data_IF_245397582446
#
_entry.id   IF_245397582446
#
_cell.length_a   1.000
_cell.length_b   1.000
_cell.length_c   1.000
_cell.angle_alpha   90.00
_cell.angle_beta   90.00
_cell.angle_gamma   90.00
#
_symmetry.space_group_name_H-M   'P 1'
#
loop_
_entity.id
_entity.type
_entity.pdbx_description
1 polymer ?
#
# COMPACT_ATOMS: atom_id res chain seq x y z
N UNK A 1 27.19 19.59 -11.73
CA UNK A 1 26.24 20.08 -12.08
C UNK A 1 25.27 18.97 -11.74
N UNK A 2 24.53 19.08 -10.10
CA UNK A 2 23.97 17.88 -9.71
C UNK A 2 22.78 17.52 -9.18
N UNK A 3 22.76 16.21 -9.97
CA UNK A 3 21.46 15.20 -10.63
C UNK A 3 21.34 14.44 -9.84
N UNK A 4 22.58 13.40 -9.10
CA UNK A 4 22.02 12.43 -8.41
C UNK A 4 21.97 11.71 -6.94
N UNK A 5 22.08 13.05 -6.43
CA UNK A 5 21.54 13.17 -4.80
C UNK A 5 19.99 12.91 -4.60
N UNK A 6 19.09 12.96 -4.55
CA UNK A 6 17.89 12.51 -4.18
C UNK A 6 16.99 11.39 -4.05
N UNK A 7 17.93 10.26 -4.56
CA UNK A 7 17.56 8.85 -4.56
C UNK A 7 18.17 8.51 -3.48
N UNK A 8 17.85 8.91 -2.22
CA UNK A 8 18.44 8.91 -1.03
C UNK A 8 17.53 8.82 0.62
N UNK A 9 15.97 8.98 0.32
CA UNK A 9 15.08 9.34 1.14
C UNK A 9 14.71 8.09 1.52
N UNK A 10 15.03 7.54 2.43
CA UNK A 10 14.83 6.48 3.34
C UNK A 10 13.67 5.12 2.96
N UNK A 11 13.84 4.58 2.01
CA UNK A 11 13.73 3.64 1.76
C UNK A 11 11.86 3.02 1.85
N UNK A 12 11.34 3.74 1.07
CA UNK A 12 9.44 4.11 1.28
C UNK A 12 8.94 3.22 0.42
N UNK A 13 9.63 1.60 0.43
CA UNK A 13 9.02 0.37 0.05
C UNK A 13 8.07 0.06 0.80
N UNK A 14 6.86 0.07 0.41
CA UNK A 14 6.01 -0.67 1.52
C UNK A 14 5.27 -1.61 0.51
N UNK A 15 5.32 -2.67 0.95
CA UNK A 15 4.12 -3.92 0.79
C UNK A 15 2.72 -4.09 1.00
N UNK A 16 2.09 -3.10 0.68
CA UNK A 16 0.66 -2.86 1.08
C UNK A 16 -0.51 -3.41 0.04
N UNK A 17 -1.52 -3.85 0.56
CA UNK A 17 -2.62 -4.20 -0.59
C UNK A 17 -3.77 -3.20 0.05
N UNK A 18 -3.95 -2.91 -1.13
CA UNK A 18 -4.91 -1.61 -1.39
C UNK A 18 -5.62 -1.77 -2.54
N UNK A 19 -7.27 -1.41 -2.15
CA UNK A 19 -8.45 -1.47 -3.05
C UNK A 19 -8.36 -0.38 -4.23
N UNK A 20 -8.39 -0.48 -5.93
CA UNK A 20 -8.38 0.38 -6.18
C UNK A 20 -9.55 0.70 -7.49
N UNK A 21 -10.66 1.92 -7.28
CA UNK A 21 -11.72 1.91 -8.37
C UNK A 21 -11.15 2.86 -9.43
N UNK A 22 -11.60 2.51 -10.89
CA UNK A 22 -11.64 3.08 -11.85
C UNK A 22 -13.18 4.26 -11.72
N UNK A 23 -12.84 5.33 -11.84
CA UNK A 23 -14.08 6.25 -12.29
C UNK A 23 -14.47 6.01 -13.35
N UNK A 24 -16.20 5.75 -13.44
CA UNK A 24 -17.11 5.46 -14.69
C UNK A 24 -17.05 3.89 -15.05
N UNK A 25 -16.27 3.18 -13.91
CA UNK A 25 -16.32 1.49 -14.01
C UNK A 25 -16.76 1.32 -12.79
N UNK A 26 -17.73 -0.11 -12.96
CA UNK A 26 -18.26 -0.78 -11.95
C UNK A 26 -17.73 -1.47 -11.03
N UNK A 27 -17.09 -2.02 -10.32
CA UNK A 27 -16.14 -2.53 -9.42
C UNK A 27 -14.78 -2.32 -8.48
N UNK A 28 -14.10 -3.32 -7.61
CA UNK A 28 -12.86 -3.10 -7.01
C UNK A 28 -11.93 -4.01 -7.47
N UNK A 29 -10.72 -3.10 -7.52
CA UNK A 29 -9.38 -4.14 -8.17
C UNK A 29 -8.43 -4.37 -6.92
N UNK A 30 -7.88 -5.04 -6.70
CA UNK A 30 -6.73 -5.32 -5.76
C UNK A 30 -5.30 -4.92 -6.09
N UNK A 31 -4.91 -3.93 -5.82
CA UNK A 31 -3.52 -3.85 -6.35
C UNK A 31 -2.37 -3.66 -4.94
N UNK A 32 -1.23 -4.12 -5.55
CA UNK A 32 -0.41 -3.69 -4.69
C UNK A 32 0.52 -2.52 -4.54
N UNK A 33 0.63 -1.97 -3.61
CA UNK A 33 1.22 -0.62 -3.34
C UNK A 33 3.10 -0.85 -3.24
N UNK A 34 3.57 -0.59 -4.07
CA UNK A 34 5.00 -0.37 -4.12
C UNK A 34 5.92 0.69 -3.49
N UNK A 35 5.62 1.91 -3.45
CA UNK A 35 5.86 3.18 -2.78
C UNK A 35 4.70 4.10 -2.53
N UNK A 36 4.80 5.05 -1.63
CA UNK A 36 4.28 6.14 -1.57
C UNK A 36 4.14 7.20 -0.86
N UNK A 37 4.16 8.52 -1.36
CA UNK A 37 4.97 9.75 -0.72
C UNK A 37 3.67 10.47 -0.79
N UNK A 38 3.52 11.60 -0.35
CA UNK A 38 2.44 13.03 -0.39
C UNK A 38 1.98 12.96 -1.78
N UNK A 39 2.37 13.06 -2.51
CA UNK A 39 2.16 13.31 -3.85
C UNK A 39 1.51 12.22 -4.85
N UNK A 40 1.89 10.82 -4.57
CA UNK A 40 1.10 9.69 -5.42
C UNK A 40 2.01 8.54 -4.04
N UNK A 41 1.38 7.00 -5.59
CA UNK A 41 1.61 6.05 -4.74
C UNK A 41 2.13 5.38 -6.31
N UNK A 42 2.75 4.11 -6.34
CA UNK A 42 3.28 3.33 -7.15
C UNK A 42 2.36 2.18 -7.34
N UNK A 43 1.78 1.67 -7.83
CA UNK A 43 0.60 0.63 -7.77
C UNK A 43 1.16 -0.84 -8.49
N UNK A 44 0.60 -2.08 -8.48
CA UNK A 44 1.12 -3.06 -9.15
C UNK A 44 -0.11 -4.31 -9.44
N UNK A 45 -0.52 -4.47 -10.43
CA UNK A 45 -2.27 -4.89 -10.77
C UNK A 45 -2.57 -5.29 -11.72
N UNK A 46 -3.12 -6.57 -11.65
CA UNK A 46 -3.33 -6.93 -13.39
C UNK A 46 -4.70 -6.13 -14.39
N UNK A 47 -5.15 -4.94 -13.23
CA UNK A 47 -6.13 -3.93 -13.62
C UNK A 47 -5.25 -2.97 -15.11
N UNK A 48 -6.50 -3.51 -16.00
CA UNK A 48 -6.17 -2.56 -17.45
C UNK A 48 -6.35 -1.10 -17.23
N UNK A 49 -5.74 -0.60 -17.06
CA UNK A 49 -5.99 1.32 -16.70
C UNK A 49 -5.02 1.94 -18.04
N UNK A 50 -5.18 2.82 -18.45
CA UNK A 50 -5.05 4.27 -18.95
C UNK A 50 -4.16 5.18 -18.64
N UNK A 51 -3.19 6.07 -19.17
CA UNK A 51 -2.60 6.69 -19.20
C UNK A 51 -4.16 8.57 -19.06
N UNK A 52 -4.26 8.82 -17.86
CA UNK A 52 -5.27 9.79 -17.93
C UNK A 52 -6.63 9.71 -16.88
N UNK A 53 -6.56 8.13 -16.68
CA UNK A 53 -7.58 7.91 -16.09
C UNK A 53 -8.25 7.88 -14.81
N UNK A 54 -8.86 8.91 -14.53
CA UNK A 54 -9.06 8.78 -12.95
C UNK A 54 -9.57 7.55 -11.61
N UNK A 55 -9.17 7.67 -11.19
CA UNK A 55 -9.04 6.69 -10.30
C UNK A 55 -9.32 7.15 -8.98
N UNK A 56 -9.89 6.29 -7.64
CA UNK A 56 -9.85 6.31 -5.97
C UNK A 56 -8.63 4.87 -5.52
N UNK A 57 -8.01 5.31 -4.70
CA UNK A 57 -7.56 4.34 -4.65
C UNK A 57 -7.35 4.29 -2.79
N UNK A 58 -8.08 2.76 -2.07
CA UNK A 58 -8.05 3.26 -0.86
C UNK A 58 -6.80 3.08 -0.09
N UNK A 59 -6.20 4.05 0.84
CA UNK A 59 -5.04 3.40 1.49
C UNK A 59 -5.37 2.87 2.99
N UNK A 60 -4.83 2.18 4.17
CA UNK A 60 -5.12 2.15 5.39
C UNK A 60 -4.81 3.39 5.97
N UNK A 61 -5.61 3.58 7.30
CA UNK A 61 -5.76 4.77 7.81
C UNK A 61 -6.03 6.04 7.09
N UNK A 62 -6.46 6.23 6.30
CA UNK A 62 -6.17 7.45 4.80
C UNK A 62 -7.81 7.13 4.46
N UNK A 63 -8.15 6.37 3.97
CA UNK A 63 -9.40 5.96 3.23
C UNK A 63 -8.85 6.01 1.53
N UNK A 64 -10.22 6.14 1.24
CA UNK A 64 -10.26 6.61 -0.78
C UNK A 64 -9.69 7.79 -0.63
N UNK A 65 -8.66 7.64 -1.79
CA UNK A 65 -7.43 9.12 -2.57
C UNK A 65 -8.19 8.98 -3.58
N UNK A 66 -8.38 10.26 -4.33
CA UNK A 66 -8.96 10.35 -5.45
C UNK A 66 -7.02 10.59 -6.34
N UNK A 67 -6.98 10.18 -7.70
CA UNK A 67 -5.87 10.54 -8.41
C UNK A 67 -6.04 10.34 -9.90
N UNK A 68 -5.20 10.14 -10.71
CA UNK A 68 -5.08 10.29 -12.00
C UNK A 68 -3.38 9.08 -12.46
N UNK A 69 -4.08 8.19 -13.40
CA UNK A 69 -2.51 7.47 -13.58
C UNK A 69 -2.25 8.65 -14.62
N UNK A 70 -0.58 8.43 -14.05
CA UNK A 70 0.35 9.49 -14.27
C UNK A 70 1.16 8.82 -15.26
N UNK A 71 1.50 7.62 -15.33
CA UNK A 71 2.42 6.72 -15.83
C UNK A 71 2.05 4.91 -15.65
N UNK A 72 2.65 4.61 -17.21
CA UNK A 72 2.06 2.90 -16.80
C UNK A 72 3.15 2.12 -17.37
N UNK A 73 3.80 1.60 -16.74
CA UNK A 73 4.86 0.19 -17.43
C UNK A 73 4.45 -1.20 -16.35
N UNK A 74 4.27 -2.13 -17.88
CA UNK A 74 3.94 -3.66 -17.52
C UNK A 74 2.76 -3.34 -16.43
N UNK A 75 2.93 -4.40 -15.21
CA UNK A 75 1.86 -4.67 -14.83
C UNK A 75 1.85 -3.37 -13.51
N UNK A 76 2.80 -2.52 -13.91
CA UNK A 76 2.99 -1.33 -12.41
C UNK A 76 2.49 0.26 -13.09
N UNK A 77 2.17 0.78 -12.50
CA UNK A 77 1.51 2.17 -12.61
C UNK A 77 1.46 3.11 -11.54
N UNK A 78 1.59 4.24 -11.73
CA UNK A 78 1.49 5.32 -10.49
C UNK A 78 0.71 6.42 -10.93
N UNK A 79 -0.04 6.68 -9.79
CA UNK A 79 -1.46 7.64 -9.43
C UNK A 79 -0.46 8.79 -8.85
N UNK A 80 -0.47 10.05 -9.00
CA UNK A 80 -0.47 11.13 -8.58
C UNK A 80 -1.70 11.52 -8.06
N UNK A 81 -1.63 11.92 -6.74
CA UNK A 81 -3.06 12.26 -6.14
C UNK A 81 -3.20 13.77 -6.61
N UNK A 82 -4.52 13.96 -6.53
CA UNK A 82 -5.53 15.12 -6.60
C UNK A 82 -4.91 16.20 -5.51
N UNK A 83 -5.28 15.77 -4.20
CA UNK A 83 -4.88 16.25 -2.96
C UNK A 83 -3.69 15.78 -2.54
N UNK A 84 -2.17 16.49 -1.75
CA UNK A 84 -1.16 15.63 -1.09
C UNK A 84 -2.06 15.23 0.32
N UNK A 85 -1.41 13.67 0.57
CA UNK A 85 -1.51 12.73 1.65
C UNK A 85 -0.51 13.13 2.68
N UNK A 86 -0.79 12.46 4.26
CA UNK A 86 0.12 12.25 5.03
C UNK A 86 0.25 10.70 5.13
N UNK A 87 1.84 10.25 4.01
CA UNK A 87 2.24 9.51 3.80
C UNK A 87 2.32 8.35 5.14
N UNK A 88 2.80 8.95 6.46
CA UNK A 88 2.57 8.46 7.83
C UNK A 88 1.54 7.75 8.51
N UNK A 89 0.29 8.28 8.11
CA UNK A 89 -0.69 7.53 8.45
C UNK A 89 -0.89 6.04 8.02
N UNK A 90 -0.42 6.05 6.68
CA UNK A 90 -0.34 4.88 5.87
C UNK A 90 0.38 3.69 6.25
N UNK A 91 1.33 3.94 7.16
CA UNK A 91 2.27 3.26 7.12
C UNK A 91 2.08 2.83 9.55
N UNK A 92 1.06 3.53 9.89
CA UNK A 92 0.92 3.33 11.34
C UNK A 92 0.01 2.25 11.19
N UNK A 93 0.32 1.45 12.50
CA UNK A 93 -0.52 0.09 12.96
C UNK A 93 -1.90 0.28 12.72
N UNK A 94 -2.70 -0.08 11.95
CA UNK A 94 -4.17 -0.38 12.20
C UNK A 94 -4.84 -0.75 13.21
N UNK A 95 -4.90 0.30 14.50
CA UNK A 95 -5.53 0.11 15.41
C UNK A 95 -7.07 -0.38 15.20
N UNK A 96 -7.82 -1.55 15.29
CA UNK A 96 -8.49 -1.62 14.55
C UNK A 96 -9.69 -0.96 15.86
N UNK A 97 -10.28 0.03 15.24
CA UNK A 97 -11.73 0.81 16.23
C UNK A 97 -12.65 0.41 14.97
N UNK A 98 -13.60 -0.39 14.75
CA UNK A 98 -14.44 -1.01 14.13
C UNK A 98 -14.46 -0.86 12.87
N UNK A 99 -14.19 -2.13 12.37
CA UNK A 99 -15.04 -3.13 11.69
C UNK A 99 -14.67 -4.81 12.15
N UNK A 100 -15.86 -5.76 11.89
CA UNK A 100 -15.15 -6.44 12.58
C UNK A 100 -14.24 -7.79 11.56
N UNK A 101 -13.33 -8.31 12.35
CA UNK A 101 -12.77 -8.81 12.06
C UNK A 101 -12.73 -10.22 12.74
N UNK A 102 -13.26 -11.19 12.55
CA UNK A 102 -13.93 -11.90 13.69
C UNK A 102 -12.70 -13.01 14.31
N UNK A 103 -12.07 -13.18 15.46
CA UNK A 103 -11.68 -13.38 16.27
C UNK A 103 -10.54 -14.12 16.28
N UNK A 104 -10.87 -15.40 15.48
CA UNK A 104 -10.38 -16.83 15.58
C UNK A 104 -9.37 -17.09 14.36
N UNK A 105 -8.88 -15.77 14.12
CA UNK A 105 -6.95 -16.33 13.31
C UNK A 105 -6.35 -16.61 14.04
N UNK A 106 -6.28 -17.96 14.76
CA UNK A 106 -5.40 -18.74 15.50
C UNK A 106 -3.33 -18.40 15.83
N UNK A 107 -2.79 -16.99 16.45
CA UNK A 107 -1.59 -16.52 16.58
C UNK A 107 -0.49 -18.00 15.71
N UNK A 108 0.37 -17.87 15.09
CA UNK A 108 0.95 -18.71 14.97
C UNK A 108 2.05 -18.91 16.19
N UNK A 109 1.64 -20.09 17.00
CA UNK A 109 2.66 -20.46 18.08
C UNK A 109 3.66 -20.22 18.56
N UNK A 110 4.56 -20.06 20.00
CA UNK A 110 5.52 -19.34 19.90
C UNK A 110 6.69 -20.88 19.49
N UNK A 111 7.40 -20.20 18.95
CA UNK A 111 8.89 -20.98 18.71
C UNK A 111 9.03 -21.70 19.72
N UNK A 112 9.42 -23.01 20.24
CA UNK A 112 10.16 -23.64 21.36
C UNK A 112 11.57 -23.31 21.62
N UNK A 113 11.76 -22.88 22.19
CA UNK A 113 13.32 -22.38 22.31
C UNK A 113 13.75 -24.35 23.12
N UNK A 114 14.84 -24.22 21.90
CA UNK A 114 15.44 -25.53 22.03
C UNK A 114 16.50 -24.77 22.81
N UNK A 115 16.68 -24.69 23.95
CA UNK A 115 18.27 -25.10 24.93
C UNK A 115 17.74 -25.45 26.14
N UNK A 116 17.01 -26.50 26.83
CA UNK A 116 18.17 -26.95 28.20
C UNK A 116 17.79 -28.23 28.08
N UNK A 117 18.88 -29.10 27.52
CA UNK A 117 19.27 -29.89 27.87
C UNK A 117 20.35 -29.62 29.14
N UNK A 118 20.06 -30.67 30.84
CA UNK A 118 20.18 -31.67 31.39
C UNK A 118 19.60 -32.29 32.67
N UNK A 119 20.39 -33.30 32.41
CA UNK A 119 20.13 -34.59 33.95
C UNK A 119 19.68 -34.12 34.74
N UNK A 120 18.48 -35.31 34.98
CA UNK A 120 18.68 -36.58 36.22
C UNK A 120 18.75 -37.59 35.75
#
# INVERSE_FOLDING_TARGET
MDDIDHRQLGRDSMFLMADLRLVGTDGEHKVRVRNLSAGGVMAEGSIKVARGNEVEVSLRNIGWVRGTIAWIQDNRFGIAFVEPINPRLARDPVTAAGDSTPRFVKPPLPAIDQTRLRKI
#
